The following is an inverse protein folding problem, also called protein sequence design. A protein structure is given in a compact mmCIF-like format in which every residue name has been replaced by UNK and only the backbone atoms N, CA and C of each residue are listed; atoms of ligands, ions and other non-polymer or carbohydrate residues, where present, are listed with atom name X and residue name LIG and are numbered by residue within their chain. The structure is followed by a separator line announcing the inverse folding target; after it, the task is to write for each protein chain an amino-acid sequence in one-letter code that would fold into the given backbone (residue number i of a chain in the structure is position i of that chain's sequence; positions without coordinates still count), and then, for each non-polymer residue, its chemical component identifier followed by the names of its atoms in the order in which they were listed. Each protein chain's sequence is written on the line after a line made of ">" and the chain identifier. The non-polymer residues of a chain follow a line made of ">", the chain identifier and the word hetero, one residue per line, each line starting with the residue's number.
data_IF_122195708601
#
_entry.id   IF_122195708601
#
_cell.length_a   1.000
_cell.length_b   1.000
_cell.length_c   1.000
_cell.angle_alpha   90.00
_cell.angle_beta   90.00
_cell.angle_gamma   90.00
#
_symmetry.space_group_name_H-M   'P 1'
#
loop_
_entity.id
_entity.type
_entity.pdbx_description
1 polymer ?
#
# COMPACT_ATOMS: atom_id res chain seq x y z
N UNK A 1 43.99 -50.98 -28.12
CA UNK A 1 42.64 -50.15 -28.32
C UNK A 1 41.24 -50.85 -27.88
N UNK A 2 40.39 -49.56 -27.53
CA UNK A 2 39.28 -49.98 -26.83
C UNK A 2 39.40 -49.97 -25.46
N UNK A 3 39.70 -49.64 -24.08
CA UNK A 3 38.36 -48.12 -23.92
C UNK A 3 37.07 -48.86 -22.92
N UNK A 4 37.16 -49.19 -22.02
CA UNK A 4 36.29 -48.88 -20.84
C UNK A 4 35.00 -48.37 -21.15
N UNK A 5 33.75 -48.43 -21.25
CA UNK A 5 32.62 -47.65 -20.68
C UNK A 5 31.81 -48.38 -20.31
N UNK A 6 31.47 -48.24 -18.64
CA UNK A 6 30.39 -48.78 -17.89
C UNK A 6 30.66 -48.38 -16.49
N UNK A 7 30.27 -46.68 -16.35
CA UNK A 7 30.39 -46.29 -14.71
C UNK A 7 29.32 -45.14 -14.84
N UNK A 8 28.47 -44.53 -15.45
CA UNK A 8 27.92 -43.15 -15.67
C UNK A 8 26.72 -42.90 -15.05
N UNK A 9 25.89 -44.18 -15.10
CA UNK A 9 24.52 -43.98 -14.70
C UNK A 9 24.18 -43.74 -13.05
N UNK A 10 25.03 -44.44 -12.12
CA UNK A 10 24.66 -44.32 -11.30
C UNK A 10 24.91 -43.13 -9.95
N UNK A 11 25.55 -42.02 -10.76
CA UNK A 11 25.75 -40.66 -9.84
C UNK A 11 24.71 -39.67 -10.14
N UNK A 12 24.20 -39.81 -11.76
CA UNK A 12 23.43 -39.07 -12.35
C UNK A 12 21.63 -39.06 -11.54
N UNK A 13 21.60 -40.56 -10.91
CA UNK A 13 20.06 -40.56 -10.07
C UNK A 13 20.88 -39.97 -8.76
N UNK A 14 21.64 -39.98 -8.25
CA UNK A 14 22.18 -39.21 -6.31
C UNK A 14 22.34 -37.68 -7.19
N UNK A 15 22.56 -37.19 -8.08
CA UNK A 15 22.47 -35.84 -8.61
C UNK A 15 21.18 -35.45 -8.35
N UNK A 16 20.33 -35.96 -9.29
CA UNK A 16 18.88 -35.74 -8.97
C UNK A 16 18.24 -35.73 -8.13
N UNK A 17 18.28 -36.91 -7.22
CA UNK A 17 17.76 -36.83 -5.85
C UNK A 17 18.41 -35.79 -4.72
N UNK A 18 19.20 -35.12 -5.12
CA UNK A 18 19.67 -34.40 -4.24
C UNK A 18 19.32 -32.82 -4.85
N UNK A 19 19.20 -32.67 -6.27
CA UNK A 19 18.85 -31.78 -6.63
C UNK A 19 17.45 -31.14 -6.02
N UNK A 20 16.59 -32.34 -6.06
CA UNK A 20 14.92 -32.28 -5.97
C UNK A 20 15.07 -32.09 -4.15
N UNK A 21 15.49 -32.74 -3.27
CA UNK A 21 15.79 -32.33 -2.00
C UNK A 21 16.56 -31.14 -1.63
N UNK A 22 17.22 -29.97 -2.49
CA UNK A 22 17.39 -28.82 -2.42
C UNK A 22 16.04 -27.90 -3.08
N UNK A 23 15.66 -28.66 -3.67
CA UNK A 23 14.30 -27.42 -3.68
C UNK A 23 13.58 -27.52 -2.91
N UNK A 24 12.71 -28.87 -2.96
CA UNK A 24 11.90 -29.06 -1.80
C UNK A 24 12.36 -28.53 -0.28
N UNK A 25 13.98 -28.25 -0.01
CA UNK A 25 14.03 -27.45 1.32
C UNK A 25 13.83 -26.37 1.15
N UNK A 26 14.27 -25.47 -0.29
CA UNK A 26 13.78 -24.22 -0.75
C UNK A 26 12.58 -23.99 -0.32
N UNK A 27 11.40 -24.53 -1.09
CA UNK A 27 9.79 -24.49 -1.48
C UNK A 27 9.98 -24.58 0.29
N UNK A 28 10.11 -25.29 1.08
CA UNK A 28 9.98 -25.46 2.68
C UNK A 28 10.43 -24.29 3.56
N UNK A 29 11.07 -23.54 2.87
CA UNK A 29 12.35 -22.59 3.83
C UNK A 29 11.40 -21.25 3.47
N UNK A 30 11.27 -21.00 1.88
CA UNK A 30 10.41 -20.28 1.13
C UNK A 30 9.03 -20.13 2.02
N UNK A 31 8.30 -21.43 2.25
CA UNK A 31 6.80 -21.47 2.81
C UNK A 31 6.84 -21.39 4.30
N UNK A 32 8.01 -21.34 4.72
CA UNK A 32 8.16 -21.00 6.69
C UNK A 32 8.35 -19.13 6.64
N UNK A 33 8.99 -18.91 5.72
CA UNK A 33 9.67 -17.23 5.81
C UNK A 33 8.23 -16.76 5.32
N UNK A 34 7.28 -17.22 4.84
CA UNK A 34 6.03 -16.24 3.83
C UNK A 34 5.36 -16.58 5.16
N UNK A 35 5.16 -17.68 5.96
CA UNK A 35 3.82 -17.94 6.94
C UNK A 35 4.83 -17.20 8.51
N UNK A 36 6.35 -16.93 8.32
CA UNK A 36 6.64 -15.89 9.73
C UNK A 36 6.61 -14.81 9.56
N UNK A 37 6.89 -14.24 7.97
CA UNK A 37 6.54 -12.91 7.57
C UNK A 37 4.95 -12.32 7.49
N UNK A 38 3.97 -13.54 7.48
CA UNK A 38 2.60 -13.11 7.66
C UNK A 38 2.42 -13.03 9.06
N UNK A 39 3.29 -12.82 10.41
CA UNK A 39 3.56 -12.58 11.29
C UNK A 39 4.24 -11.67 12.08
N UNK A 40 5.04 -10.79 10.75
CA UNK A 40 5.22 -9.37 11.54
C UNK A 40 4.67 -8.56 11.68
N UNK A 41 4.14 -8.31 12.58
CA UNK A 41 3.71 -6.74 13.50
C UNK A 41 2.47 -6.51 12.46
N UNK A 42 1.76 -7.32 13.35
CA UNK A 42 0.37 -6.20 12.74
C UNK A 42 0.31 -5.17 13.89
N UNK A 43 0.90 -3.76 13.71
CA UNK A 43 0.75 -2.47 14.64
C UNK A 43 -0.23 -2.25 14.67
N UNK A 44 -0.88 -2.43 16.04
CA UNK A 44 -2.01 -2.43 17.05
C UNK A 44 -3.49 -2.34 15.57
N UNK A 45 -4.47 -2.90 15.52
CA UNK A 45 -5.38 -2.92 14.87
C UNK A 45 -5.70 -2.10 15.84
N UNK A 46 -5.85 -0.48 15.51
CA UNK A 46 -6.93 0.38 15.83
C UNK A 46 -7.28 0.23 14.76
N UNK A 47 -8.32 -0.70 14.56
CA UNK A 47 -9.96 -1.13 14.41
C UNK A 47 -10.50 0.08 14.48
N UNK A 48 -10.52 1.08 13.37
CA UNK A 48 -11.57 2.46 13.54
C UNK A 48 -12.50 1.13 13.35
N UNK A 49 -13.28 0.71 14.49
CA UNK A 49 -14.58 0.02 14.73
C UNK A 49 -15.47 1.33 13.80
N UNK A 50 -15.89 1.25 12.92
CA UNK A 50 -17.04 1.39 11.80
C UNK A 50 -17.93 1.68 13.00
N UNK A 51 -18.40 2.61 13.40
CA UNK A 51 -19.73 2.62 14.61
C UNK A 51 -20.55 2.12 13.72
N UNK A 52 -21.44 0.01 14.25
CA UNK A 52 -22.49 0.33 13.74
C UNK A 52 -23.29 0.92 14.24
N UNK A 53 -23.24 2.11 13.60
CA UNK A 53 -24.86 3.27 13.77
C UNK A 53 -26.01 2.89 12.89
N UNK A 54 -26.14 1.94 13.49
CA UNK A 54 -27.76 1.15 12.93
C UNK A 54 -28.91 1.86 13.60
N UNK A 55 -29.75 2.04 12.78
CA UNK A 55 -30.94 3.45 13.18
C UNK A 55 -31.22 2.90 14.22
N UNK A 56 -32.13 1.67 14.05
CA UNK A 56 -32.00 1.27 15.63
C UNK A 56 -31.66 1.25 16.69
N UNK A 57 -30.03 1.70 17.20
CA UNK A 57 -29.77 2.39 18.41
C UNK A 57 -30.52 3.65 18.66
N UNK A 58 -30.92 4.43 17.55
CA UNK A 58 -31.28 5.93 17.76
C UNK A 58 -32.60 5.75 18.01
N UNK A 59 -33.40 4.35 17.77
CA UNK A 59 -34.98 3.81 17.74
C UNK A 59 -35.05 3.94 19.52
N UNK A 60 -34.27 3.16 19.97
CA UNK A 60 -33.68 2.85 21.94
C UNK A 60 -33.88 4.23 22.57
N UNK A 61 -32.72 5.31 21.39
CA UNK A 61 -32.91 6.94 22.62
C UNK A 61 -34.22 7.72 22.26
N UNK A 62 -34.96 7.35 20.73
CA UNK A 62 -36.39 8.29 20.74
C UNK A 62 -37.20 7.36 21.85
N UNK A 63 -37.17 5.87 21.98
CA UNK A 63 -38.48 5.45 23.15
C UNK A 63 -37.61 5.55 24.56
N UNK A 64 -36.07 5.74 24.80
CA UNK A 64 -35.77 6.63 26.38
C UNK A 64 -36.53 7.82 26.19
N UNK A 65 -36.71 8.63 25.40
CA UNK A 65 -37.27 10.17 24.93
C UNK A 65 -38.54 10.46 25.49
N UNK A 66 -39.26 9.32 24.92
CA UNK A 66 -40.58 8.98 24.62
C UNK A 66 -41.35 8.30 26.34
N UNK A 67 -40.26 7.16 26.87
CA UNK A 67 -41.07 6.75 28.17
C UNK A 67 -39.80 7.73 29.30
N UNK A 68 -39.17 8.74 29.39
CA UNK A 68 -39.35 9.82 30.33
C UNK A 68 -41.34 10.09 30.99
N UNK A 69 -41.20 10.21 31.92
CA UNK A 69 -42.62 10.53 32.35
C UNK A 69 -42.72 12.23 32.03
N UNK A 70 -43.59 12.56 31.44
CA UNK A 70 -43.92 14.58 31.21
C UNK A 70 -44.05 15.07 32.26
N UNK A 71 -43.08 14.95 33.37
CA UNK A 71 -43.06 15.22 34.77
C UNK A 71 -41.77 15.53 35.14
N UNK A 72 -40.74 16.45 34.39
CA UNK A 72 -39.55 16.95 34.52
C UNK A 72 -40.00 18.53 33.91
N UNK A 73 -40.48 19.48 34.68
CA UNK A 73 -40.88 20.81 34.04
C UNK A 73 -39.69 21.22 33.95
N UNK A 74 -39.16 21.13 32.41
CA UNK A 74 -38.00 22.37 32.26
C UNK A 74 -38.76 23.39 31.41
N UNK A 75 -39.59 24.43 31.94
CA UNK A 75 -39.88 25.58 31.61
C UNK A 75 -40.00 26.42 32.62
N UNK A 76 -38.64 27.61 32.55
CA UNK A 76 -38.61 28.55 33.03
C UNK A 76 -39.81 29.45 32.97
N UNK A 77 -40.74 29.31 33.44
CA UNK A 77 -41.42 30.57 33.43
C UNK A 77 -41.46 31.73 34.62
N UNK A 78 -41.48 32.91 33.98
CA UNK A 78 -41.31 34.41 35.09
C UNK A 78 -42.14 34.67 35.61
N UNK A 79 -41.66 34.90 37.34
CA UNK A 79 -42.77 34.89 38.34
C UNK A 79 -43.94 36.05 38.07
N UNK A 80 -44.81 35.31 38.32
CA UNK A 80 -46.35 36.51 38.75
C UNK A 80 -47.81 36.41 38.22
N UNK A 81 -47.70 35.21 37.49
CA UNK A 81 -49.34 34.84 36.93
C UNK A 81 -49.99 33.71 37.48
N UNK A 82 -51.21 34.24 37.84
CA UNK A 82 -51.88 32.92 38.67
C UNK A 82 -52.53 31.91 38.14
N UNK A 83 -52.52 30.44 38.39
CA UNK A 83 -53.20 29.74 37.33
C UNK A 83 -54.40 29.73 37.02
N UNK A 84 -55.54 30.17 35.92
CA UNK A 84 -56.44 30.32 35.67
C UNK A 84 -56.96 28.61 35.57
N UNK A 85 -58.01 28.09 35.80
CA UNK A 85 -58.40 26.45 35.70
C UNK A 85 -58.11 25.84 34.31
N UNK A 86 -57.24 24.75 34.10
CA UNK A 86 -56.84 24.22 32.61
C UNK A 86 -58.11 23.87 32.24
N UNK A 87 -58.48 24.13 30.99
CA UNK A 87 -59.47 23.39 30.36
C UNK A 87 -59.53 21.74 29.86
N UNK A 88 -60.66 21.01 29.84
CA UNK A 88 -60.51 19.63 29.89
C UNK A 88 -59.32 19.26 28.49
N UNK A 89 -59.11 17.96 28.69
CA UNK A 89 -58.75 17.14 27.63
C UNK A 89 -59.96 16.46 27.06
N UNK A 90 -60.16 17.02 26.16
CA UNK A 90 -60.70 16.91 24.48
C UNK A 90 -61.63 17.36 23.78
N UNK A 91 -60.54 17.88 22.99
CA UNK A 91 -60.68 18.35 21.38
C UNK A 91 -59.49 18.18 20.91
N UNK A 92 -59.97 18.06 19.36
CA UNK A 92 -58.91 17.53 18.46
C UNK A 92 -57.84 18.53 17.97
N UNK A 93 -56.59 18.57 18.66
CA UNK A 93 -55.70 19.19 18.11
C UNK A 93 -54.63 18.38 17.62
N UNK A 94 -53.95 18.70 16.43
CA UNK A 94 -54.17 19.16 15.17
C UNK A 94 -53.70 18.32 13.99
N UNK A 95 -53.98 18.18 13.09
CA UNK A 95 -53.71 17.34 11.94
C UNK A 95 -52.70 18.22 11.26
N UNK A 96 -52.37 20.27 11.26
CA UNK A 96 -50.86 20.50 11.16
C UNK A 96 -50.22 20.44 12.29
N UNK A 97 -50.29 20.45 13.30
CA UNK A 97 -49.44 20.77 14.90
C UNK A 97 -48.66 19.10 14.12
N UNK A 98 -49.51 17.75 14.06
CA UNK A 98 -48.53 16.34 13.91
C UNK A 98 -47.95 16.58 12.53
N UNK A 99 -48.54 17.17 11.70
CA UNK A 99 -47.80 17.02 10.22
C UNK A 99 -46.04 18.33 10.09
N UNK A 100 -46.49 18.78 10.67
CA UNK A 100 -45.37 19.97 11.27
C UNK A 100 -44.37 19.19 12.27
N UNK A 101 -44.77 18.70 13.21
CA UNK A 101 -43.83 17.68 14.02
C UNK A 101 -43.07 16.81 12.57
N UNK A 102 -43.93 16.19 12.39
CA UNK A 102 -42.94 15.24 10.99
C UNK A 102 -42.68 15.39 10.21
N UNK A 103 -42.29 16.86 9.95
CA UNK A 103 -41.81 17.73 8.47
C UNK A 103 -40.82 18.12 8.96
N UNK A 104 -40.08 18.31 10.30
CA UNK A 104 -39.24 18.58 10.84
C UNK A 104 -38.55 17.52 11.47
N UNK A 105 -38.87 16.66 11.87
CA UNK A 105 -38.12 14.83 11.91
C UNK A 105 -38.09 14.58 10.75
N UNK A 106 -38.55 14.51 9.68
CA UNK A 106 -38.24 14.15 8.15
C UNK A 106 -36.92 14.94 7.90
N UNK A 107 -36.89 16.40 8.06
CA UNK A 107 -35.66 17.32 7.95
C UNK A 107 -34.74 16.88 8.55
N UNK A 108 -34.85 16.72 9.48
CA UNK A 108 -33.57 16.23 10.36
C UNK A 108 -32.85 15.06 10.19
N UNK A 109 -33.98 14.00 10.40
CA UNK A 109 -33.29 12.68 9.09
C UNK A 109 -32.39 12.55 7.90
N UNK A 110 -33.31 13.36 6.88
CA UNK A 110 -32.29 13.68 5.64
C UNK A 110 -30.69 14.21 5.79
N UNK A 111 -30.33 15.11 6.52
CA UNK A 111 -30.12 16.12 7.35
C UNK A 111 -28.60 14.86 7.56
N UNK A 112 -29.27 14.33 8.82
CA UNK A 112 -28.37 13.16 9.45
C UNK A 112 -27.84 12.12 8.27
N UNK A 113 -28.91 11.86 7.41
CA UNK A 113 -28.30 10.57 6.33
C UNK A 113 -27.56 11.10 5.08
N UNK A 114 -27.38 12.50 5.08
CA UNK A 114 -26.82 12.95 4.13
C UNK A 114 -24.90 13.23 4.87
N UNK A 115 -24.90 13.34 5.98
CA UNK A 115 -23.91 13.27 7.22
C UNK A 115 -23.21 12.23 6.98
N UNK A 116 -24.25 11.34 7.58
CA UNK A 116 -23.68 9.77 7.05
C UNK A 116 -22.69 9.29 5.94
N UNK A 117 -23.65 9.42 5.16
CA UNK A 117 -23.62 9.16 3.67
C UNK A 117 -22.11 9.77 3.06
N UNK A 118 -21.43 11.36 3.37
CA UNK A 118 -20.30 11.98 4.01
C UNK A 118 -19.23 11.62 4.44
N UNK A 119 -19.68 11.15 5.94
CA UNK A 119 -18.68 10.71 6.43
C UNK A 119 -18.13 8.78 6.15
N UNK A 120 -19.39 8.05 5.43
CA UNK A 120 -18.74 7.11 5.02
C UNK A 120 -17.77 6.84 4.00
N UNK A 121 -18.34 7.97 3.05
CA UNK A 121 -17.45 8.20 1.71
C UNK A 121 -16.30 8.54 2.15
N UNK A 122 -15.73 9.51 3.25
CA UNK A 122 -14.31 10.09 3.90
C UNK A 122 -13.42 8.60 4.40
N UNK A 123 -14.31 8.01 4.93
CA UNK A 123 -13.62 6.93 6.24
C UNK A 123 -13.24 6.16 4.54
N UNK A 124 -14.07 5.61 3.86
CA UNK A 124 -13.40 4.54 2.51
C UNK A 124 -12.36 5.23 1.69
N UNK A 125 -12.28 6.14 1.51
CA UNK A 125 -11.31 7.26 1.06
C UNK A 125 -9.67 6.72 1.57
N UNK A 126 -10.26 7.32 3.30
CA UNK A 126 -8.99 6.85 4.16
C UNK A 126 -8.39 5.78 4.03
N UNK A 127 -9.39 4.64 3.82
CA UNK A 127 -8.80 3.08 3.97
C UNK A 127 -8.26 3.06 2.53
N UNK A 128 -8.52 3.68 1.70
CA UNK A 128 -7.55 3.38 0.43
C UNK A 128 -6.71 4.08 0.12
N UNK A 129 -6.53 5.13 0.81
CA UNK A 129 -5.19 6.12 0.62
C UNK A 129 -4.21 5.36 2.09
N UNK A 130 -4.81 4.49 2.86
CA UNK A 130 -3.56 4.22 4.21
C UNK A 130 -2.98 2.90 3.43
N UNK A 131 -4.12 1.93 2.47
CA UNK A 131 -3.76 0.43 2.15
C UNK A 131 -2.56 1.18 0.81
N UNK A 132 -2.99 1.97 0.16
CA UNK A 132 -2.03 2.42 -1.20
C UNK A 132 -0.29 2.51 -0.55
N UNK A 133 -0.45 3.86 0.93
CA UNK A 133 0.76 3.93 1.21
C UNK A 133 1.45 2.75 1.74
N UNK A 134 0.64 1.62 2.30
CA UNK A 134 1.52 0.66 3.32
C UNK A 134 2.00 -0.26 2.17
N UNK A 135 1.55 -0.27 0.44
CA UNK A 135 2.21 -1.07 -0.05
C UNK A 135 3.29 -0.34 -0.98
N UNK A 136 2.95 0.77 -0.98
CA UNK A 136 4.11 1.43 -1.21
C UNK A 136 5.62 1.27 -0.41
N UNK A 137 5.22 1.85 0.69
CA UNK A 137 6.70 1.59 1.80
C UNK A 137 6.80 -0.25 1.72
N UNK A 138 6.07 -0.89 1.22
CA UNK A 138 6.35 -2.59 1.53
C UNK A 138 7.31 -2.42 -0.82
N UNK A 139 6.55 -1.88 -1.34
CA UNK A 139 7.60 -1.58 -2.64
C UNK A 139 8.98 -1.20 -2.40
N UNK A 140 8.95 -0.12 -1.89
CA UNK A 140 10.34 0.98 -1.96
C UNK A 140 11.17 0.01 -1.25
N UNK A 141 10.65 -0.73 -0.18
CA UNK A 141 12.22 -1.86 1.28
C UNK A 141 12.27 -2.59 -0.20
N UNK A 142 11.48 -3.25 -0.57
CA UNK A 142 11.91 -4.58 -1.75
C UNK A 142 12.34 -3.32 -2.99
N UNK A 143 12.55 -2.39 -3.27
CA UNK A 143 13.51 -1.83 -4.25
C UNK A 143 14.59 -1.69 -3.91
N UNK A 144 14.68 -1.01 -2.79
CA UNK A 144 15.72 -0.88 -2.19
C UNK A 144 17.07 -2.21 -1.44
N UNK A 145 16.41 -2.97 -1.38
CA UNK A 145 17.00 -4.54 -0.95
C UNK A 145 17.39 -4.79 -2.37
N UNK A 146 16.44 -5.11 -3.04
CA UNK A 146 17.35 -5.38 -4.65
C UNK A 146 18.08 -4.29 -5.15
N UNK A 147 18.44 -3.24 -5.15
CA UNK A 147 19.09 -2.04 -5.14
C UNK A 147 20.66 -2.62 -4.54
N UNK A 148 20.25 -2.80 -3.40
CA UNK A 148 21.83 -3.28 -2.86
C UNK A 148 22.80 -4.80 -2.89
N UNK A 149 21.20 -5.47 -3.47
CA UNK A 149 22.14 -6.89 -3.66
C UNK A 149 22.67 -6.96 -5.31
N UNK A 150 22.31 -5.59 -6.43
CA UNK A 150 22.34 -5.56 -7.57
C UNK A 150 24.10 -4.91 -7.49
N UNK A 151 24.23 -3.76 -6.34
CA UNK A 151 24.99 -2.89 -6.26
C UNK A 151 26.21 -3.75 -5.47
N UNK A 152 26.07 -4.95 -4.81
CA UNK A 152 26.67 -5.85 -4.16
C UNK A 152 27.54 -6.76 -5.28
N UNK A 153 26.75 -7.16 -6.24
CA UNK A 153 26.84 -7.94 -7.60
C UNK A 153 27.69 -7.25 -8.13
N UNK A 154 27.79 -6.51 -8.39
CA UNK A 154 28.56 -5.02 -9.64
C UNK A 154 29.94 -5.28 -9.00
N UNK A 155 29.88 -4.70 -7.60
CA UNK A 155 31.02 -4.53 -6.64
C UNK A 155 31.96 -5.85 -6.80
N UNK A 156 31.64 -6.81 -6.30
CA UNK A 156 32.21 -8.30 -6.60
C UNK A 156 32.82 -8.53 -7.85
N UNK A 157 31.66 -8.13 -9.17
CA UNK A 157 32.26 -8.46 -10.65
C UNK A 157 33.48 -7.21 -11.16
N UNK A 158 33.76 -6.02 -10.13
CA UNK A 158 34.15 -4.48 -10.40
C UNK A 158 35.45 -5.11 -9.48
N UNK A 159 35.57 -6.15 -8.66
CA UNK A 159 36.59 -6.82 -8.08
C UNK A 159 37.48 -7.29 -8.18
N UNK A 160 35.99 -8.32 -9.33
CA UNK A 160 37.10 -9.40 -10.44
C UNK A 160 38.00 -8.88 -11.49
N UNK A 161 37.14 -7.89 -11.88
CA UNK A 161 37.68 -6.76 -13.15
C UNK A 161 38.85 -6.52 -12.96
N UNK A 162 39.24 -5.89 -11.61
CA UNK A 162 40.28 -5.41 -11.50
C UNK A 162 41.68 -6.31 -11.10
N UNK A 163 41.15 -7.35 -10.28
CA UNK A 163 41.99 -8.51 -10.24
C UNK A 163 42.75 -8.77 -11.52
N UNK A 164 41.71 -9.32 -12.54
CA UNK A 164 42.50 -9.77 -13.34
C UNK A 164 42.89 -8.73 -14.39
N UNK A 165 42.79 -7.43 -14.38
CA UNK A 165 43.42 -6.17 -15.46
C UNK A 165 44.54 -5.98 -14.70
N UNK A 166 44.76 -6.12 -13.71
CA UNK A 166 46.29 -5.92 -12.42
C UNK A 166 46.68 -7.12 -12.84
N UNK A 167 46.55 -8.04 -12.62
CA UNK A 167 47.64 -9.24 -13.04
C UNK A 167 48.02 -9.37 -14.32
N UNK A 168 47.13 -8.73 -15.40
CA UNK A 168 47.59 -8.88 -17.31
C UNK A 168 48.51 -7.62 -17.26
N UNK A 169 47.71 -6.62 -16.77
CA UNK A 169 49.03 -5.28 -17.00
C UNK A 169 50.53 -5.10 -15.76
N UNK A 170 50.18 -5.76 -14.83
CA UNK A 170 51.61 -6.22 -13.94
C UNK A 170 52.70 -7.02 -14.77
N UNK A 171 52.01 -7.99 -15.45
CA UNK A 171 52.84 -8.60 -16.19
C UNK A 171 53.54 -7.95 -17.49
N UNK A 172 53.30 -7.27 -17.68
CA UNK A 172 53.22 -6.32 -19.14
C UNK A 172 54.25 -5.58 -18.19
N UNK A 173 54.02 -4.27 -17.95
CA UNK A 173 54.93 -3.59 -16.97
C UNK A 173 56.09 -3.93 -16.03
N UNK A 174 55.52 -4.88 -16.01
CA UNK A 174 57.43 -6.17 -15.14
C UNK A 174 58.21 -6.15 -16.27
N UNK A 175 57.68 -6.08 -17.73
CA UNK A 175 58.79 -6.62 -18.83
C UNK A 175 59.31 -5.54 -19.25
N UNK A 176 58.49 -4.54 -19.31
CA UNK A 176 58.72 -2.80 -20.06
C UNK A 176 59.98 -2.28 -18.80
N UNK A 177 59.69 -2.57 -17.29
CA UNK A 177 60.76 -2.38 -16.42
C UNK A 177 61.77 -3.10 -16.85
N UNK A 178 61.84 -4.08 -16.86
CA UNK A 178 63.18 -5.08 -16.70
C UNK A 178 64.13 -4.68 -18.72
N UNK A 179 63.15 -4.80 -19.40
CA UNK A 179 63.99 -4.06 -20.52
C UNK A 179 64.72 -2.55 -20.31
N UNK A 180 63.64 -1.66 -19.34
CA UNK A 180 64.19 -0.20 -19.26
C UNK A 180 65.72 -0.44 -18.47
N UNK A 181 65.70 -1.66 -17.61
CA UNK A 181 66.99 -1.79 -16.66
C UNK A 181 67.88 -2.45 -17.02
N UNK A 182 67.97 -2.56 -19.02
CA UNK A 182 69.02 -3.19 -19.34
C UNK A 182 70.27 -1.56 -18.85
N UNK A 183 71.75 -2.47 -19.15
CA UNK A 183 72.75 -1.18 -19.12
C UNK A 183 73.44 -0.81 -20.42
N UNK A 184 72.86 -1.54 -21.67
CA UNK A 184 73.28 -1.13 -22.75
C UNK A 184 71.90 -0.62 -23.77
N UNK A 185 71.41 0.20 -23.08
CA UNK A 185 69.81 1.08 -24.19
C UNK A 185 70.10 2.06 -24.21
N UNK A 186 69.76 2.87 -25.68
CA UNK A 186 70.52 4.03 -25.97
C UNK A 186 68.97 5.08 -25.26
N UNK A 187 69.39 6.19 -25.06
CA UNK A 187 68.37 7.00 -24.24
C UNK A 187 67.12 7.16 -25.51
N UNK A 188 67.31 7.49 -26.17
CA UNK A 188 65.94 7.02 -27.60
C UNK A 188 65.19 6.19 -27.16
N UNK A 189 65.69 4.43 -26.97
CA UNK A 189 64.99 4.00 -26.32
C UNK A 189 64.54 3.76 -25.36
N UNK A 190 65.13 4.18 -24.06
CA UNK A 190 64.37 4.30 -22.76
C UNK A 190 63.50 5.35 -23.00
N UNK A 191 63.56 6.19 -23.41
CA UNK A 191 62.54 7.41 -23.89
C UNK A 191 61.14 6.98 -24.48
N UNK A 192 60.93 5.84 -25.35
CA UNK A 192 60.47 5.37 -26.50
C UNK A 192 59.76 3.92 -25.04
N UNK A 193 60.30 3.11 -23.67
CA UNK A 193 59.66 2.45 -23.23
C UNK A 193 59.15 3.24 -22.24
N UNK A 194 59.66 4.68 -21.83
CA UNK A 194 58.87 5.28 -20.71
C UNK A 194 57.31 5.90 -21.38
N UNK A 195 57.31 6.10 -22.82
CA UNK A 195 56.18 6.86 -23.21
C UNK A 195 55.00 5.37 -23.27
N UNK A 196 55.77 3.90 -23.69
CA UNK A 196 54.96 2.67 -23.51
C UNK A 196 54.29 2.20 -22.15
N UNK A 197 55.05 2.44 -21.43
CA UNK A 197 54.92 2.23 -19.85
C UNK A 197 53.52 3.27 -19.44
N UNK A 198 53.89 4.61 -19.66
CA UNK A 198 52.78 5.65 -19.29
C UNK A 198 51.37 5.32 -20.46
N UNK A 199 51.70 5.07 -21.56
CA UNK A 199 50.54 4.29 -22.42
C UNK A 199 49.34 3.69 -21.74
N UNK A 200 50.25 2.51 -21.27
CA UNK A 200 49.60 1.11 -20.83
C UNK A 200 48.76 1.42 -19.29
N UNK A 201 49.69 2.48 -18.80
CA UNK A 201 48.94 2.94 -17.50
C UNK A 201 47.69 3.57 -17.71
N UNK A 202 47.85 4.39 -18.91
CA UNK A 202 46.53 5.18 -19.07
C UNK A 202 45.37 4.53 -19.55
N UNK A 203 45.94 3.23 -20.69
CA UNK A 203 44.88 2.76 -20.68
C UNK A 203 44.16 1.77 -19.98
N UNK A 204 44.75 0.91 -19.21
CA UNK A 204 44.33 0.19 -17.71
C UNK A 204 43.49 0.99 -16.77
N UNK A 205 43.41 2.90 -16.87
CA UNK A 205 42.91 3.67 -15.71
C UNK A 205 41.39 3.33 -16.83
N UNK A 206 41.41 4.21 -18.47
CA UNK A 206 40.58 4.23 -19.32
C UNK A 206 39.64 2.78 -19.05
N UNK A 207 39.93 1.96 -19.38
CA UNK A 207 39.46 0.54 -18.79
C UNK A 207 38.62 0.25 -17.55
N UNK A 208 39.16 0.52 -16.85
CA UNK A 208 38.34 0.50 -15.54
C UNK A 208 37.79 1.55 -15.72
N UNK A 209 37.71 2.70 -15.87
CA UNK A 209 36.79 3.73 -15.73
C UNK A 209 35.86 3.55 -16.45
N UNK A 210 35.89 2.58 -17.93
CA UNK A 210 34.76 2.63 -18.73
C UNK A 210 33.69 1.60 -17.97
N UNK A 211 34.34 0.64 -17.69
CA UNK A 211 33.72 -0.77 -16.85
C UNK A 211 33.18 0.13 -15.63
N UNK A 212 33.17 0.76 -14.44
CA UNK A 212 32.91 1.41 -13.99
C UNK A 212 31.08 2.16 -14.41
N UNK A 213 31.86 3.37 -15.53
CA UNK A 213 30.73 3.88 -16.01
C UNK A 213 29.31 2.83 -16.45
N UNK A 214 29.98 2.25 -17.19
CA UNK A 214 28.85 1.23 -17.73
C UNK A 214 27.78 0.10 -16.96
N UNK A 215 29.15 -0.17 -15.49
CA UNK A 215 27.74 -0.55 -14.49
C UNK A 215 26.78 0.38 -14.03
N UNK A 216 27.57 1.59 -13.62
CA UNK A 216 26.59 2.64 -12.80
C UNK A 216 25.56 3.10 -13.73
N UNK A 217 25.58 2.86 -14.96
CA UNK A 217 24.64 3.16 -16.30
C UNK A 217 23.70 2.18 -16.25
N UNK A 218 24.25 0.87 -15.97
CA UNK A 218 22.75 -0.14 -16.03
C UNK A 218 22.27 -0.50 -14.45
N UNK A 219 22.69 0.06 -13.41
CA UNK A 219 22.15 0.30 -11.86
C UNK A 219 21.65 1.55 -12.24
N UNK A 220 21.94 2.30 -12.87
CA UNK A 220 20.86 3.68 -13.39
C UNK A 220 19.34 2.99 -14.08
N UNK A 221 19.83 2.38 -15.00
CA UNK A 221 18.14 1.46 -15.70
C UNK A 221 17.90 0.74 -14.62
N UNK A 222 18.48 -0.58 -14.38
CA UNK A 222 17.66 -0.82 -13.52
C UNK A 222 17.08 -0.24 -12.56
N UNK A 223 16.99 0.37 -11.64
CA UNK A 223 16.47 1.47 -10.31
C UNK A 223 15.39 2.06 -11.51
N UNK A 224 15.20 2.55 -12.66
CA UNK A 224 14.46 3.19 -12.82
C UNK A 224 13.15 2.24 -13.59
N UNK A 225 13.66 0.76 -14.12
CA UNK A 225 12.87 0.19 -14.46
C UNK A 225 12.32 -0.71 -13.14
N UNK A 226 12.44 -0.72 -12.25
CA UNK A 226 11.71 -1.30 -10.97
C UNK A 226 11.03 -0.13 -10.11
N UNK A 227 11.45 1.11 -10.86
CA UNK A 227 10.47 2.17 -9.87
C UNK A 227 8.88 2.11 -10.78
N UNK A 228 9.50 2.33 -12.59
CA UNK A 228 8.71 1.93 -13.19
C UNK A 228 7.70 1.13 -13.17
N UNK A 229 8.08 -0.14 -12.65
CA UNK A 229 6.83 -1.69 -12.83
C UNK A 229 6.18 -1.69 -10.86
N UNK A 230 6.94 -0.70 -10.10
CA UNK A 230 6.05 -0.43 -9.01
C UNK A 230 4.86 0.59 -8.89
N UNK A 231 5.05 1.51 -10.08
CA UNK A 231 4.21 2.64 -10.11
C UNK A 231 3.10 1.91 -10.53
N UNK A 232 2.91 1.25 -11.65
CA UNK A 232 2.10 0.12 -12.43
C UNK A 232 1.16 -0.66 -11.70
N UNK A 233 1.80 -1.39 -11.19
CA UNK A 233 1.49 -2.05 -9.84
C UNK A 233 0.74 -1.52 -8.71
N UNK A 234 1.14 0.01 -8.19
CA UNK A 234 0.37 1.20 -7.38
C UNK A 234 -0.83 1.02 -8.29
N UNK A 235 -0.76 2.16 -9.30
CA UNK A 235 -2.12 2.41 -9.84
C UNK A 235 -2.84 1.04 -9.96
N UNK A 236 -2.47 0.31 -10.19
CA UNK A 236 -3.59 -1.13 -10.58
C UNK A 236 -4.01 -1.34 -9.69
N UNK A 237 -3.08 -1.77 -8.49
CA UNK A 237 -3.87 -1.39 -6.81
C UNK A 237 -5.00 -0.75 -6.18
N UNK A 238 -4.43 0.42 -6.51
CA UNK A 238 -5.23 2.10 -6.18
C UNK A 238 -6.50 1.93 -6.99
N UNK A 239 -6.43 1.29 -8.01
CA UNK A 239 -7.88 1.56 -8.96
C UNK A 239 -8.77 0.15 -8.56
N UNK A 240 -7.98 -0.99 -8.24
CA UNK A 240 -8.82 -2.30 -7.87
C UNK A 240 -9.30 -1.75 -6.30
N UNK A 241 -8.98 -0.70 -5.41
CA UNK A 241 -9.22 -0.94 -4.30
C UNK A 241 -10.58 0.57 -4.21
N UNK A 242 -10.17 1.58 -5.19
CA UNK A 242 -10.87 2.70 -5.90
C UNK A 242 -12.76 2.12 -5.96
N UNK A 243 -12.36 0.55 -6.91
CA UNK A 243 -13.36 -0.15 -7.42
C UNK A 243 -14.15 -0.80 -5.99
N UNK A 244 -13.73 -1.57 -5.35
CA UNK A 244 -14.09 -2.60 -4.35
C UNK A 244 -14.64 -1.46 -3.26
N UNK A 245 -14.40 -0.21 -3.24
CA UNK A 245 -14.96 0.65 -2.28
C UNK A 245 -15.99 1.35 -2.43
N UNK A 246 -16.57 2.05 -4.25
CA UNK A 246 -17.13 2.40 -4.50
C UNK A 246 -18.18 1.26 -4.76
N UNK A 247 -18.32 -0.08 -4.86
CA UNK A 247 -19.27 -1.22 -4.40
C UNK A 247 -19.56 -0.90 -2.76
N UNK A 248 -18.41 -0.97 -2.15
CA UNK A 248 -18.44 -1.31 -0.71
C UNK A 248 -19.61 -0.37 -0.32
N UNK A 249 -19.72 1.38 -0.94
CA UNK A 249 -20.47 2.31 -0.63
C UNK A 249 -21.36 2.20 -1.49
N UNK A 250 -21.59 1.88 -2.47
CA UNK A 250 -23.07 1.80 -3.21
C UNK A 250 -24.00 0.33 -2.37
N UNK A 251 -23.34 -0.46 -1.92
CA UNK A 251 -24.56 -1.41 -1.07
C UNK A 251 -24.84 -0.40 0.55
N UNK A 252 -23.95 0.15 0.69
CA UNK A 252 -24.31 0.68 2.68
C UNK A 252 -25.22 2.21 1.88
N UNK A 253 -24.91 2.81 0.84
CA UNK A 253 -25.97 3.74 0.65
C UNK A 253 -27.52 3.31 0.42
N UNK A 254 -27.61 2.49 -0.12
CA UNK A 254 -28.69 1.30 -1.00
C UNK A 254 -29.41 0.64 0.75
N UNK A 255 -28.55 0.14 1.73
CA UNK A 255 -29.11 -0.38 2.81
C UNK A 255 -29.86 1.35 3.98
N UNK A 256 -28.76 2.07 3.74
CA UNK A 256 -29.28 3.26 4.76
C UNK A 256 -30.39 3.82 4.14
N UNK A 257 -30.50 3.72 2.65
CA UNK A 257 -31.75 4.77 1.89
C UNK A 257 -32.96 3.48 2.21
N UNK A 258 -33.14 2.46 2.46
CA UNK A 258 -33.98 1.47 2.42
C UNK A 258 -34.57 1.22 4.41
N UNK A 259 -33.76 1.90 4.59
CA UNK A 259 -33.74 1.88 6.38
C UNK A 259 -34.62 3.11 6.31
N UNK A 260 -33.73 4.36 6.07
CA UNK A 260 -34.91 5.84 5.54
C UNK A 260 -36.42 5.83 5.27
N UNK A 261 -36.24 5.05 3.95
CA UNK A 261 -37.78 4.45 3.23
C UNK A 261 -38.53 4.20 4.09
N UNK A 262 -38.59 2.69 4.94
CA UNK A 262 -39.27 2.32 6.08
C UNK A 262 -39.01 3.01 6.84
N UNK A 263 -38.84 3.90 7.68
CA UNK A 263 -38.40 4.47 8.63
C UNK A 263 -40.20 5.54 7.74
N UNK A 264 -39.96 5.65 6.90
CA UNK A 264 -40.83 7.16 6.12
C UNK A 264 -42.24 6.77 6.48
N UNK A 265 -42.09 5.74 5.75
CA UNK A 265 -43.84 4.91 5.26
C UNK A 265 -43.75 4.13 6.67
N UNK A 266 -43.36 4.03 8.05
CA UNK A 266 -43.83 3.32 9.36
C UNK A 266 -43.84 4.54 10.01
N UNK A 267 -43.95 5.47 9.61
CA UNK A 267 -44.38 7.09 10.87
C UNK A 267 -45.67 7.73 9.55
N UNK A 268 -46.62 7.10 8.89
CA UNK A 268 -47.45 7.64 8.09
C UNK A 268 -47.06 8.55 6.74
N UNK A 269 -45.61 8.98 6.57
CA UNK A 269 -45.72 9.81 5.34
C UNK A 269 -45.78 8.96 4.11
N UNK A 270 -46.24 7.65 4.05
CA UNK A 270 -46.98 7.35 2.60
C UNK A 270 -49.02 8.34 2.65
N UNK A 271 -49.28 8.48 3.71
CA UNK A 271 -50.65 9.42 3.41
C UNK A 271 -50.08 11.29 3.69
N UNK A 272 -49.23 11.50 4.07
CA UNK A 272 -49.33 12.70 4.78
C UNK A 272 -48.32 13.14 3.62
N UNK A 273 -47.19 12.82 2.76
CA UNK A 273 -46.15 13.38 1.48
C UNK A 273 -47.52 13.24 0.71
N UNK A 274 -48.49 12.64 0.42
CA UNK A 274 -48.94 12.38 -1.10
C UNK A 274 -50.72 13.26 -0.96
N UNK A 275 -50.90 14.31 0.35
CA UNK A 275 -51.41 14.97 0.35
C UNK A 275 -51.46 16.64 -0.39
N UNK A 276 -49.62 16.59 -0.65
CA UNK A 276 -48.89 17.90 -0.97
C UNK A 276 -49.21 17.89 -2.75
N UNK A 277 -49.66 16.47 -3.23
CA UNK A 277 -50.04 16.41 -4.76
C UNK A 277 -51.50 16.74 -5.12
N UNK A 278 -52.56 17.26 -4.33
CA UNK A 278 -53.84 17.63 -4.17
C UNK A 278 -54.63 19.11 -3.96
N UNK A 279 -53.28 19.54 -3.43
CA UNK A 279 -53.53 21.17 -4.12
C UNK A 279 -52.73 21.90 -4.76
#
# INVERSE_FOLDING_TARGET
>A
MNWSMEKTSGNRCKFFGLLCLALAATIVVGFWFYGRSAQVVTPETEIILLPELKWGTYRQITQAIQGLPSKLPWRLEPPGQEAGPFPPVGEGLGGEQDQAVFRFELAQREALLAEELQLRRRLLAMKVDRLVHQKRNQADYLIQQALEEKRQEQAAEMADFRRQREKEYSSQLANLHFKMAMPDLSPEAKSRLAAEIVALQEELKAEVQRKEAALAAALADFAAAQQEAAARELETYRRKLEAESEQEYQQEKKELEAEFWAWVRGNGGAGRLSAEHLE
#
